data_IF_812845893436
#
_entry.id   IF_812845893436
#
_cell.length_a   1.000
_cell.length_b   1.000
_cell.length_c   1.000
_cell.angle_alpha   90.00
_cell.angle_beta   90.00
_cell.angle_gamma   90.00
#
_symmetry.space_group_name_H-M   'P 1'
#
loop_
_entity.id
_entity.type
_entity.pdbx_description
1 polymer ?
#
# COMPACT_ATOMS: atom_id res chain seq x y z
N UNK A 1 -4.72 5.49 8.82
CA UNK A 1 -4.32 6.28 8.21
C UNK A 1 -4.79 5.95 6.62
N UNK A 2 -5.31 6.69 5.84
CA UNK A 2 -6.14 6.74 4.44
C UNK A 2 -4.74 7.30 3.48
N UNK A 3 -4.47 6.21 2.03
CA UNK A 3 -4.01 6.76 1.03
C UNK A 3 -4.85 6.79 0.13
N UNK A 4 -4.89 7.50 -1.01
CA UNK A 4 -5.88 7.73 -1.94
C UNK A 4 -5.37 7.00 -3.16
N UNK A 5 -3.87 6.42 -2.98
CA UNK A 5 -3.53 5.64 -4.05
C UNK A 5 -2.03 5.45 -3.72
N UNK A 6 -1.35 4.34 -4.04
CA UNK A 6 0.19 3.85 -4.04
C UNK A 6 1.34 5.35 -3.80
N UNK A 7 1.16 5.92 -5.17
CA UNK A 7 2.09 7.72 -4.98
C UNK A 7 1.85 8.11 -3.42
N UNK A 8 1.08 7.97 -3.57
CA UNK A 8 0.75 9.18 -1.82
C UNK A 8 1.25 8.38 -0.73
N UNK A 9 0.98 7.27 -0.79
CA UNK A 9 1.51 5.79 0.36
C UNK A 9 2.98 5.99 0.13
N UNK A 10 3.77 6.18 -1.27
CA UNK A 10 4.93 5.85 -1.73
C UNK A 10 5.51 7.68 -0.83
N UNK A 11 4.83 8.44 -1.24
CA UNK A 11 5.39 9.96 -0.73
C UNK A 11 5.12 10.49 0.49
N UNK A 12 4.89 9.47 1.13
CA UNK A 12 4.38 9.87 2.82
C UNK A 12 5.65 8.19 3.26
N UNK A 13 6.58 7.77 2.74
CA UNK A 13 7.30 6.45 2.60
C UNK A 13 6.84 5.48 3.11
N UNK A 14 5.43 5.09 2.59
CA UNK A 14 4.87 3.67 2.67
C UNK A 14 5.21 3.11 1.27
N UNK A 15 5.55 1.66 1.55
CA UNK A 15 5.98 1.54 0.15
C UNK A 15 6.13 -0.05 0.87
N UNK A 16 5.52 -0.95 -0.08
CA UNK A 16 5.47 -2.55 0.40
C UNK A 16 4.84 -2.58 1.30
N UNK A 17 3.64 -2.31 1.42
CA UNK A 17 2.80 -2.21 2.59
C UNK A 17 2.35 -3.63 3.07
N UNK A 18 2.62 -4.29 4.18
CA UNK A 18 2.14 -5.98 4.32
C UNK A 18 0.96 -5.84 4.49
N UNK A 19 0.22 -6.67 4.47
CA UNK A 19 -0.79 -6.93 4.79
C UNK A 19 -1.04 -7.17 6.81
N UNK A 20 -1.57 -6.37 7.28
CA UNK A 20 -2.15 -6.01 8.96
C UNK A 20 -0.52 -4.53 9.41
N UNK A 21 -0.27 -3.84 8.21
CA UNK A 21 0.69 -2.87 8.71
C UNK A 21 -0.51 -1.33 8.40
N UNK A 22 -0.13 -0.74 9.41
CA UNK A 22 -1.12 0.81 9.00
C UNK A 22 -0.43 1.35 7.77
N UNK A 23 -1.60 1.41 6.59
CA UNK A 23 -1.97 1.69 5.77
C UNK A 23 -1.90 0.59 4.57
N UNK A 24 -2.05 -0.92 4.82
CA UNK A 24 -2.13 -2.06 3.76
C UNK A 24 -3.73 -1.62 3.52
N UNK A 25 -4.16 -1.59 2.62
CA UNK A 25 -5.16 -1.62 2.03
C UNK A 25 -5.28 -2.39 1.51
N UNK A 26 -6.83 -3.37 1.15
CA UNK A 26 -6.93 -4.32 -0.18
C UNK A 26 -7.43 -3.83 -1.72
N UNK A 27 -7.83 -2.41 -1.49
CA UNK A 27 -7.84 -1.40 -2.75
C UNK A 27 -6.39 -0.76 -3.28
N UNK A 28 -5.62 -1.14 -2.34
CA UNK A 28 -4.34 -0.68 -3.55
C UNK A 28 -3.27 -1.87 -3.21
N UNK A 29 -3.67 -3.06 -3.04
CA UNK A 29 -3.08 -4.01 -3.30
C UNK A 29 -4.10 -4.77 -4.72
N UNK A 30 -3.23 -4.08 -5.88
CA UNK A 30 -4.22 -4.40 -7.18
C UNK A 30 -4.47 -6.01 -7.53
N UNK A 31 -3.42 -6.63 -7.04
CA UNK A 31 -2.93 -8.11 -7.28
C UNK A 31 -3.44 -9.17 -6.30
N UNK A 32 -3.73 -8.33 -5.27
CA UNK A 32 -4.26 -9.27 -3.98
C UNK A 32 -3.04 -10.01 -3.22
N UNK A 33 -2.07 -9.73 -3.34
CA UNK A 33 -0.93 -10.94 -2.54
C UNK A 33 -0.79 -10.54 -1.70
N UNK A 34 -1.30 -9.47 -1.04
CA UNK A 34 -1.11 -9.30 0.78
C UNK A 34 0.03 -8.22 0.77
N UNK A 35 0.76 -7.62 -0.18
CA UNK A 35 1.29 -6.59 -0.52
C UNK A 35 1.02 -4.64 -1.14
N UNK A 36 0.55 -3.83 -0.59
CA UNK A 36 -0.06 -2.80 -1.28
C UNK A 36 1.36 -1.96 -1.82
N UNK A 37 0.90 -1.29 -2.48
CA UNK A 37 2.07 -0.52 -3.04
C UNK A 37 3.28 -1.04 -2.96
N UNK A 38 3.27 -2.27 -3.83
CA UNK A 38 4.50 -2.80 -4.11
C UNK A 38 5.39 -1.88 -5.25
N UNK A 39 6.58 -1.60 -5.25
CA UNK A 39 7.52 -0.69 -6.28
C UNK A 39 8.06 -1.50 -7.22
N UNK A 40 7.67 -2.54 -7.37
CA UNK A 40 8.05 -3.77 -8.67
C UNK A 40 8.04 -2.57 -9.95
#
# INVERSE_FOLDING_TARGET
MYFKNCKEAKAKGYKNIKRGQPGYRPKLDRDKDGIACESK
#
